data_IF_241256511676
#
_entry.id   IF_241256511676
#
_cell.length_a   1.000
_cell.length_b   1.000
_cell.length_c   1.000
_cell.angle_alpha   90.00
_cell.angle_beta   90.00
_cell.angle_gamma   90.00
#
_symmetry.space_group_name_H-M   'P 1'
#
loop_
_entity.id
_entity.type
_entity.pdbx_description
1 polymer ?
#
# COMPACT_ATOMS: atom_id res chain seq x y z
N UNK A 1 -9.58 -79.35 -30.79
CA UNK A 1 -9.11 -78.80 -29.65
C UNK A 1 -8.57 -77.15 -29.97
N UNK A 2 -9.55 -77.04 -29.92
CA UNK A 2 -8.80 -75.20 -29.94
C UNK A 2 -9.03 -74.79 -28.49
N UNK A 3 -7.49 -74.50 -28.56
CA UNK A 3 -6.73 -73.74 -27.16
C UNK A 3 -7.33 -72.33 -27.41
N UNK A 4 -7.88 -71.50 -26.57
CA UNK A 4 -8.05 -70.12 -26.40
C UNK A 4 -7.20 -69.07 -25.86
N UNK A 5 -6.39 -68.87 -26.67
CA UNK A 5 -5.59 -67.74 -25.81
C UNK A 5 -6.63 -66.41 -24.97
N UNK A 6 -6.82 -66.47 -24.01
CA UNK A 6 -7.50 -65.39 -23.34
C UNK A 6 -6.13 -64.49 -23.20
N UNK A 7 -6.28 -63.41 -24.55
CA UNK A 7 -5.35 -61.87 -24.34
C UNK A 7 -5.88 -61.17 -22.99
N UNK A 8 -5.23 -60.64 -22.16
CA UNK A 8 -5.29 -60.00 -21.03
C UNK A 8 -5.19 -58.68 -21.62
N UNK A 9 -5.99 -57.70 -21.70
CA UNK A 9 -5.84 -56.40 -21.96
C UNK A 9 -5.68 -55.10 -20.96
N UNK A 10 -4.24 -55.14 -20.44
CA UNK A 10 -4.17 -54.43 -19.06
C UNK A 10 -4.52 -53.02 -20.02
N UNK A 11 -5.19 -51.68 -19.53
CA UNK A 11 -5.72 -50.65 -19.69
C UNK A 11 -4.91 -49.93 -18.28
N UNK A 12 -3.24 -49.07 -18.67
CA UNK A 12 -2.82 -48.55 -18.22
C UNK A 12 -3.42 -47.00 -18.12
N UNK A 13 -3.91 -47.13 -17.72
CA UNK A 13 -4.84 -45.20 -16.87
C UNK A 13 -4.17 -44.50 -16.80
N UNK A 14 -3.07 -43.50 -17.33
CA UNK A 14 -2.44 -42.63 -16.99
C UNK A 14 -2.97 -41.57 -16.55
N UNK A 15 -3.47 -41.11 -15.21
CA UNK A 15 -3.89 -40.26 -14.60
C UNK A 15 -2.71 -39.12 -15.02
N UNK A 16 -2.40 -38.10 -15.69
CA UNK A 16 -2.06 -36.85 -15.82
C UNK A 16 -2.79 -36.08 -14.36
N UNK A 17 -2.73 -36.44 -13.47
CA UNK A 17 -2.81 -34.77 -12.29
C UNK A 17 -2.43 -33.33 -12.81
N UNK A 18 -3.00 -32.91 -13.44
CA UNK A 18 -2.60 -31.33 -13.79
C UNK A 18 -2.45 -31.00 -12.24
N UNK A 19 -1.07 -30.90 -11.97
CA UNK A 19 -1.12 -29.97 -10.79
C UNK A 19 -1.13 -28.26 -11.35
N UNK A 20 -2.33 -27.91 -11.11
CA UNK A 20 -2.45 -26.52 -11.88
C UNK A 20 -1.31 -25.83 -10.43
N UNK A 21 -0.57 -25.43 -11.11
CA UNK A 21 0.21 -24.61 -10.16
C UNK A 21 -0.63 -23.29 -9.49
N UNK A 22 -0.77 -23.24 -8.98
CA UNK A 22 -1.69 -22.43 -7.87
C UNK A 22 -0.41 -21.90 -7.88
N UNK A 23 -0.50 -20.21 -8.41
CA UNK A 23 0.74 -19.19 -8.34
C UNK A 23 0.89 -18.86 -6.54
N UNK A 24 1.90 -19.39 -5.53
CA UNK A 24 2.21 -19.77 -4.47
C UNK A 24 2.06 -18.09 -3.64
N UNK A 25 0.91 -17.80 -3.62
CA UNK A 25 0.57 -16.59 -2.83
C UNK A 25 0.99 -16.74 -1.38
N UNK A 26 2.37 -16.38 -1.38
CA UNK A 26 2.86 -16.12 0.21
C UNK A 26 1.80 -15.41 0.64
N UNK A 27 1.19 -16.05 2.08
CA UNK A 27 0.58 -15.59 3.13
C UNK A 27 1.47 -14.67 3.98
N UNK A 28 2.79 -15.38 4.06
CA UNK A 28 3.53 -15.32 5.63
C UNK A 28 4.85 -15.65 5.01
N UNK A 29 5.90 -15.28 6.13
CA UNK A 29 7.05 -15.63 6.03
C UNK A 29 7.99 -14.91 4.75
N UNK A 30 7.66 -13.79 4.68
CA UNK A 30 8.38 -13.15 3.41
C UNK A 30 9.17 -12.44 3.53
N UNK A 31 9.91 -11.56 2.41
CA UNK A 31 10.99 -10.36 3.40
C UNK A 31 10.10 -9.43 2.66
N UNK A 32 10.52 -8.10 2.99
CA UNK A 32 10.11 -7.19 2.77
C UNK A 32 11.20 -6.35 1.97
N UNK A 33 11.50 -5.54 1.31
CA UNK A 33 11.70 -4.55 -0.27
C UNK A 33 12.03 -3.12 0.18
N UNK A 34 13.17 -2.70 0.97
CA UNK A 34 12.83 -0.74 1.18
C UNK A 34 12.70 -0.58 -0.34
N UNK A 35 12.12 0.79 -0.33
CA UNK A 35 12.42 1.49 -1.73
C UNK A 35 12.62 2.97 -1.42
N UNK A 36 13.37 3.25 -2.00
CA UNK A 36 13.53 4.29 -2.50
C UNK A 36 12.70 5.42 -3.63
N UNK A 37 11.43 6.11 -3.42
CA UNK A 37 10.69 6.40 -4.38
C UNK A 37 11.23 8.19 -4.68
N UNK A 38 12.19 8.14 -4.68
CA UNK A 38 12.87 9.54 -5.24
C UNK A 38 12.78 10.74 -4.06
N UNK A 39 13.48 12.23 -4.87
CA UNK A 39 13.51 13.36 -3.77
C UNK A 39 12.78 14.84 -4.27
N UNK A 40 12.69 15.22 -3.37
CA UNK A 40 12.42 16.81 -3.70
C UNK A 40 12.88 17.86 -2.98
N UNK A 41 13.15 18.91 -3.78
CA UNK A 41 14.16 20.38 -3.14
C UNK A 41 12.73 20.82 -1.90
N UNK A 42 13.01 21.12 -0.53
CA UNK A 42 12.10 22.30 0.05
C UNK A 42 12.43 23.67 -0.14
N UNK A 43 11.42 24.55 0.77
CA UNK A 43 11.83 25.87 0.43
C UNK A 43 12.69 26.58 1.32
N UNK A 44 13.43 25.82 2.15
CA UNK A 44 14.44 26.48 2.97
C UNK A 44 15.93 25.66 2.13
N UNK A 45 16.18 25.19 1.15
CA UNK A 45 17.33 24.71 0.53
C UNK A 45 18.09 23.27 0.98
N UNK A 46 17.01 22.80 2.06
CA UNK A 46 17.04 21.08 2.29
C UNK A 46 16.05 20.64 1.00
N UNK A 47 16.59 18.86 1.29
CA UNK A 47 16.33 17.96 0.04
C UNK A 47 15.18 16.63 1.04
N UNK A 48 14.17 16.34 0.80
CA UNK A 48 13.49 15.63 1.25
C UNK A 48 13.75 14.23 -0.09
N UNK A 49 14.00 13.28 0.87
CA UNK A 49 14.27 11.76 0.25
C UNK A 49 12.66 10.89 1.05
N UNK A 50 12.06 10.32 -0.13
CA UNK A 50 10.93 9.57 -0.42
C UNK A 50 11.13 8.53 -0.12
N UNK A 51 10.59 7.65 0.67
CA UNK A 51 10.50 6.14 0.91
C UNK A 51 9.20 5.46 1.01
N UNK A 52 9.27 4.27 0.66
CA UNK A 52 8.02 3.31 0.34
C UNK A 52 9.00 2.30 0.44
N UNK A 53 8.01 1.00 0.43
CA UNK A 53 8.51 -0.86 0.47
C UNK A 53 7.26 -1.65 0.03
N UNK A 54 8.55 -2.15 -0.41
CA UNK A 54 7.15 -3.72 -0.93
C UNK A 54 7.15 -4.87 0.00
N UNK A 55 6.07 -5.42 1.23
CA UNK A 55 6.08 -6.55 1.94
C UNK A 55 5.49 -7.41 0.88
N UNK A 56 6.59 -8.71 0.75
CA UNK A 56 6.11 -9.82 -0.45
C UNK A 56 4.77 -10.56 0.30
N UNK A 57 4.50 -10.60 1.86
CA UNK A 57 3.26 -11.36 2.45
C UNK A 57 2.15 -10.53 1.60
N UNK A 58 0.90 -11.28 1.99
CA UNK A 58 -0.17 -10.92 1.46
C UNK A 58 -0.85 -10.97 2.69
N UNK A 59 -0.65 -11.29 3.78
CA UNK A 59 -1.24 -10.98 4.89
C UNK A 59 -0.33 -10.36 5.80
N UNK A 60 0.39 -10.92 6.18
CA UNK A 60 1.64 -11.03 7.54
C UNK A 60 1.92 -9.30 7.33
N UNK A 61 1.78 -9.03 8.35
CA UNK A 61 2.29 -7.58 8.63
C UNK A 61 3.39 -7.48 9.99
N UNK A 62 4.71 -7.60 9.46
CA UNK A 62 6.03 -7.60 10.32
C UNK A 62 6.09 -7.11 11.18
N UNK A 63 6.58 -6.95 12.16
CA UNK A 63 7.10 -5.90 13.32
C UNK A 63 8.87 -5.84 13.40
N UNK A 64 9.27 -4.34 12.35
CA UNK A 64 10.79 -4.61 12.49
C UNK A 64 11.62 -3.50 13.45
N UNK A 65 11.89 -3.93 14.41
CA UNK A 65 12.33 -2.68 15.52
C UNK A 65 12.95 -1.92 14.74
N UNK A 66 13.52 -0.63 15.27
CA UNK A 66 14.68 0.14 15.44
C UNK A 66 16.36 -0.65 15.61
N UNK A 67 17.15 -1.12 14.41
CA UNK A 67 18.29 -1.73 15.40
C UNK A 67 18.79 -2.20 14.09
N UNK A 68 19.80 -3.63 14.12
CA UNK A 68 20.45 -3.99 13.30
C UNK A 68 19.48 -4.53 12.37
N UNK A 69 18.26 -4.85 12.62
CA UNK A 69 17.25 -5.35 11.58
C UNK A 69 16.32 -4.11 10.78
N UNK A 70 16.47 -3.21 11.28
CA UNK A 70 15.69 -1.57 10.33
C UNK A 70 16.59 -0.54 10.84
N UNK A 71 17.46 0.23 9.94
CA UNK A 71 18.35 1.53 10.07
C UNK A 71 18.68 2.05 8.72
N UNK A 72 18.90 3.56 9.36
CA UNK A 72 19.54 3.65 7.83
C UNK A 72 21.31 4.13 8.23
N UNK A 73 21.59 4.21 7.03
CA UNK A 73 23.42 4.71 7.16
C UNK A 73 23.53 5.64 6.02
N UNK A 74 24.62 6.61 6.33
CA UNK A 74 25.71 7.04 7.51
C UNK A 74 24.74 7.62 8.14
N UNK A 75 24.93 7.93 9.75
CA UNK A 75 24.38 9.09 10.67
C UNK A 75 23.27 8.15 11.41
N UNK A 76 22.14 8.66 11.72
CA UNK A 76 21.37 8.72 12.85
C UNK A 76 20.82 7.12 12.10
N UNK A 77 20.50 5.73 12.95
CA UNK A 77 19.76 4.94 12.52
C UNK A 77 18.55 4.89 12.17
N UNK A 78 17.49 5.63 12.79
CA UNK A 78 16.54 6.28 13.50
C UNK A 78 15.64 7.42 12.60
N UNK A 79 15.72 7.61 11.34
CA UNK A 79 15.01 8.52 10.56
C UNK A 79 13.71 8.70 10.81
N UNK A 80 13.06 8.13 11.54
CA UNK A 80 11.64 8.49 11.23
C UNK A 80 10.76 6.85 10.55
N UNK A 81 11.48 6.09 9.95
CA UNK A 81 10.78 4.70 8.97
C UNK A 81 10.37 4.24 9.98
N UNK A 82 9.48 3.15 9.50
CA UNK A 82 7.91 2.44 10.33
C UNK A 82 8.54 1.57 10.74
N UNK A 83 8.46 0.93 11.73
CA UNK A 83 8.55 -0.19 12.62
C UNK A 83 7.47 -1.45 12.15
N UNK A 84 6.39 -1.11 11.78
CA UNK A 84 5.10 -1.87 11.23
C UNK A 84 5.17 -1.87 9.65
N UNK A 85 5.29 -2.97 9.22
CA UNK A 85 4.94 -2.95 7.58
C UNK A 85 3.65 -3.74 7.00
N UNK A 86 2.40 -2.96 6.27
CA UNK A 86 1.57 -2.92 5.58
C UNK A 86 1.82 -4.31 4.91
N UNK A 87 1.19 -5.15 3.96
CA UNK A 87 1.03 -6.20 3.22
C UNK A 87 1.41 -4.79 2.00
N UNK A 88 1.88 -6.27 0.93
CA UNK A 88 1.76 -5.82 -0.16
C UNK A 88 3.09 -3.91 -0.75
N UNK A 89 2.60 -3.67 -1.64
CA UNK A 89 3.41 -2.04 -2.41
C UNK A 89 2.56 -1.00 -1.61
N UNK A 90 3.58 -0.30 -0.56
CA UNK A 90 3.44 1.41 0.02
C UNK A 90 4.46 1.71 -0.29
N UNK A 91 3.80 3.13 -1.47
CA UNK A 91 4.69 4.15 -1.87
C UNK A 91 4.61 5.19 -0.95
N UNK A 92 5.86 6.17 -0.93
CA UNK A 92 5.71 7.41 -0.40
C UNK A 92 5.33 7.40 1.08
N UNK A 93 5.80 6.24 1.94
CA UNK A 93 5.15 6.13 2.86
C UNK A 93 6.05 7.13 3.88
N UNK A 94 7.12 7.47 3.72
CA UNK A 94 7.56 8.31 4.72
C UNK A 94 8.86 9.53 4.45
N UNK A 95 9.17 10.29 4.46
CA UNK A 95 10.31 11.23 3.91
C UNK A 95 11.28 11.39 5.23
N UNK A 96 12.48 11.27 4.40
CA UNK A 96 13.92 11.66 5.18
C UNK A 96 14.43 13.03 4.63
N UNK A 97 14.58 14.18 5.76
CA UNK A 97 14.99 15.58 5.32
C UNK A 97 16.87 15.26 5.39
N UNK A 98 17.22 15.83 4.13
CA UNK A 98 18.85 15.80 4.04
C UNK A 98 19.46 17.37 4.12
N UNK A 99 20.61 17.79 4.13
CA UNK A 99 20.65 19.12 4.05
C UNK A 99 21.10 19.22 3.02
N UNK A 100 21.25 20.91 3.08
CA UNK A 100 21.43 21.52 1.36
C UNK A 100 23.08 20.54 0.71
N UNK A 101 23.86 20.51 1.96
CA UNK A 101 25.19 20.16 1.04
C UNK A 101 25.37 18.51 1.33
N UNK A 102 24.21 18.40 1.33
CA UNK A 102 24.13 16.32 0.84
C UNK A 102 24.92 16.09 -0.04
N UNK A 103 24.71 16.71 -1.64
CA UNK A 103 25.69 16.78 -2.34
C UNK A 103 25.60 15.07 -3.27
N UNK A 104 26.85 14.28 -3.46
CA UNK A 104 26.77 12.55 -3.64
C UNK A 104 26.54 11.58 -3.08
N UNK A 105 26.55 12.28 -1.57
CA UNK A 105 26.03 11.04 -0.75
C UNK A 105 25.16 10.35 -1.00
N UNK A 106 24.89 9.01 -0.62
CA UNK A 106 24.18 8.04 -0.58
C UNK A 106 23.81 7.73 0.84
N UNK A 107 22.16 8.21 1.19
CA UNK A 107 21.35 7.19 2.37
C UNK A 107 20.84 5.82 2.20
N UNK A 108 21.34 5.16 3.22
CA UNK A 108 21.46 3.84 2.25
C UNK A 108 20.01 3.09 4.04
N UNK A 109 18.71 2.85 3.60
CA UNK A 109 17.68 2.09 4.48
C UNK A 109 17.66 0.91 4.38
N UNK A 110 18.66 -0.27 5.45
CA UNK A 110 18.85 -1.62 5.35
C UNK A 110 17.77 -2.67 6.17
N UNK A 111 16.53 -3.13 5.52
CA UNK A 111 15.90 -4.05 6.18
C UNK A 111 16.77 -5.41 6.56
N UNK A 112 16.41 -6.28 7.38
CA UNK A 112 16.36 -7.83 7.46
C UNK A 112 15.28 -8.13 8.48
N UNK A 113 14.58 -9.17 7.39
CA UNK A 113 13.38 -9.52 7.51
C UNK A 113 13.34 -10.94 7.04
N UNK A 114 13.05 -12.55 8.02
CA UNK A 114 13.26 -13.77 7.90
C UNK A 114 14.52 -13.79 7.46
N UNK A 115 15.86 -13.19 7.83
CA UNK A 115 16.85 -13.06 7.47
C UNK A 115 17.34 -13.21 5.75
N UNK A 116 16.53 -12.25 5.50
CA UNK A 116 16.90 -11.81 3.91
C UNK A 116 17.09 -10.39 4.60
N UNK A 117 18.38 -9.66 4.03
CA UNK A 117 18.83 -8.84 3.85
C UNK A 117 18.39 -8.20 2.97
N UNK A 118 17.74 -6.66 2.87
CA UNK A 118 17.18 -5.83 1.51
C UNK A 118 17.63 -4.23 2.11
N UNK A 119 18.31 -3.45 0.77
CA UNK A 119 18.65 -2.26 0.90
C UNK A 119 17.90 -0.75 0.05
N UNK A 120 17.80 0.12 0.14
CA UNK A 120 17.32 1.19 -0.79
C UNK A 120 18.57 2.41 -0.41
N UNK A 121 19.12 2.92 -1.86
CA UNK A 121 19.78 3.36 -2.07
C UNK A 121 19.57 5.03 -2.37
N UNK A 122 19.16 5.92 -1.95
CA UNK A 122 18.92 7.18 -2.11
C UNK A 122 19.72 8.29 -1.95
N UNK A 123 19.62 8.77 -3.39
CA UNK A 123 20.57 9.55 -3.82
C UNK A 123 20.01 11.11 -4.47
N UNK A 124 20.44 12.14 -4.70
CA UNK A 124 20.13 13.40 -5.37
C UNK A 124 20.36 13.64 -6.76
N UNK A 125 20.44 12.03 -7.67
CA UNK A 125 20.32 12.49 -9.01
C UNK A 125 19.33 12.85 -9.52
N UNK A 126 19.06 13.32 -10.49
CA UNK A 126 18.02 14.56 -11.70
C UNK A 126 17.28 13.26 -11.99
N UNK A 127 17.57 11.92 -12.19
CA UNK A 127 16.78 10.74 -12.45
C UNK A 127 15.58 10.22 -11.57
N UNK A 128 16.16 10.54 -10.01
CA UNK A 128 15.18 10.69 -9.22
C UNK A 128 14.16 11.45 -8.44
N UNK A 129 14.46 12.79 -9.21
CA UNK A 129 13.69 14.01 -8.87
C UNK A 129 11.93 13.81 -9.56
N UNK A 130 11.19 13.97 -8.06
CA UNK A 130 9.65 13.40 -7.94
C UNK A 130 9.34 14.87 -8.04
N UNK A 131 7.96 15.17 -8.55
CA UNK A 131 7.22 16.32 -8.58
C UNK A 131 5.63 15.49 -7.61
N UNK A 132 4.66 16.12 -7.81
CA UNK A 132 3.29 16.13 -7.52
C UNK A 132 3.02 14.99 -8.35
N UNK A 133 2.76 15.29 -10.38
CA UNK A 133 2.86 14.78 -10.92
C UNK A 133 3.44 13.13 -10.52
N UNK A 134 4.70 12.74 -10.44
CA UNK A 134 5.00 11.61 -10.44
C UNK A 134 4.45 10.73 -9.60
N UNK A 135 3.84 11.53 -8.20
CA UNK A 135 3.30 10.82 -6.96
C UNK A 135 2.19 10.90 -6.98
N UNK A 136 1.42 11.53 -7.93
CA UNK A 136 -0.29 11.18 -8.50
C UNK A 136 -0.11 9.70 -9.06
N UNK A 137 0.90 9.93 -10.34
CA UNK A 137 1.05 8.90 -11.19
C UNK A 137 1.04 7.68 -10.72
N UNK A 138 1.89 7.60 -9.66
CA UNK A 138 2.47 6.12 -9.06
C UNK A 138 1.73 5.70 -8.09
N UNK A 139 0.60 6.56 -7.15
CA UNK A 139 -0.34 6.34 -6.47
C UNK A 139 -2.06 6.35 -6.34
N UNK A 140 -1.94 6.81 -7.39
CA UNK A 140 -3.21 7.31 -8.65
C UNK A 140 -3.67 5.84 -8.58
N UNK A 141 -5.39 6.12 -8.78
CA UNK A 141 -5.84 4.98 -9.25
C UNK A 141 -6.33 4.37 -10.66
N UNK A 142 -5.07 5.07 -11.41
CA UNK A 142 -5.47 4.95 -12.65
C UNK A 142 -4.08 4.47 -13.22
N UNK A 143 -3.46 4.20 -12.24
CA UNK A 143 -2.10 2.85 -12.57
C UNK A 143 -1.00 3.87 -13.30
N UNK A 144 0.12 4.16 -13.32
CA UNK A 144 1.27 4.35 -13.51
C UNK A 144 1.44 4.63 -15.18
N UNK A 145 1.49 6.03 -15.23
CA UNK A 145 1.78 6.29 -16.84
C UNK A 145 0.34 6.86 -17.29
N UNK A 146 -0.78 7.01 -17.03
CA UNK A 146 -2.03 7.49 -16.88
C UNK A 146 -2.18 9.28 -16.59
N UNK A 147 -2.15 9.89 -17.36
CA UNK A 147 -2.80 11.24 -17.08
C UNK A 147 -3.30 12.30 -17.89
N UNK A 148 -4.77 12.78 -16.97
CA UNK A 148 -5.52 13.15 -17.78
C UNK A 148 -5.54 14.97 -17.34
N UNK A 149 -5.94 15.94 -17.68
CA UNK A 149 -6.05 17.10 -17.38
C UNK A 149 -6.58 17.27 -15.31
N UNK A 150 -7.36 16.71 -15.39
CA UNK A 150 -7.70 16.57 -13.54
C UNK A 150 -6.94 16.36 -13.03
N UNK A 151 -6.59 14.92 -13.40
CA UNK A 151 -5.10 14.42 -12.76
C UNK A 151 -3.80 15.20 -12.40
N UNK A 152 -3.46 16.19 -13.10
CA UNK A 152 -2.09 17.36 -13.99
C UNK A 152 -2.73 18.24 -12.77
N UNK A 153 -4.10 18.88 -12.39
CA UNK A 153 -4.84 20.00 -11.40
C UNK A 153 -4.53 19.59 -10.27
N UNK A 154 -4.72 18.25 -9.83
CA UNK A 154 -4.92 17.62 -8.72
C UNK A 154 -4.31 18.27 -7.62
N UNK A 155 -4.74 18.85 -6.48
CA UNK A 155 -3.58 19.21 -5.13
C UNK A 155 -3.80 18.52 -3.73
N UNK A 156 -2.65 17.73 -3.60
CA UNK A 156 -2.54 16.60 -2.47
C UNK A 156 -3.42 17.37 -1.08
N UNK A 157 -4.49 16.14 -0.65
CA UNK A 157 -5.55 16.37 0.28
C UNK A 157 -4.75 16.91 1.82
N UNK A 158 -5.11 17.97 2.47
CA UNK A 158 -4.66 18.10 3.49
C UNK A 158 -5.32 17.53 4.81
N UNK A 159 -4.27 16.36 5.54
CA UNK A 159 -4.99 15.95 6.24
C UNK A 159 -4.69 16.80 7.91
N UNK A 160 -5.68 16.95 8.28
CA UNK A 160 -5.25 17.41 9.95
C UNK A 160 -5.85 16.82 11.34
N UNK A 161 -5.26 16.54 12.16
CA UNK A 161 -5.95 15.91 13.53
C UNK A 161 -6.57 17.41 13.79
N UNK A 162 -7.67 16.49 14.83
CA UNK A 162 -8.56 17.88 15.79
C UNK A 162 -7.85 17.49 16.96
N UNK A 163 -7.95 18.27 18.00
CA UNK A 163 -7.07 18.59 19.23
C UNK A 163 -5.47 17.99 19.39
N UNK A 164 -5.15 17.19 20.64
CA UNK A 164 -3.44 16.97 21.14
C UNK A 164 -3.54 16.04 20.15
N UNK A 165 -1.85 16.04 19.05
CA UNK A 165 -1.54 15.05 18.32
C UNK A 165 -1.49 14.26 19.39
N UNK A 166 -0.63 14.12 20.93
CA UNK A 166 -0.32 12.98 21.71
C UNK A 166 -1.02 12.92 22.91
N UNK A 167 -1.82 11.42 22.95
CA UNK A 167 -2.97 11.06 23.70
C UNK A 167 -2.48 9.91 24.71
N UNK A 168 -3.06 9.70 25.90
CA UNK A 168 -2.67 8.52 26.91
C UNK A 168 -3.88 7.71 26.83
N UNK A 169 -4.19 6.63 26.97
CA UNK A 169 -5.34 5.64 27.01
C UNK A 169 -4.36 4.49 28.14
N UNK A 170 -5.69 3.43 28.77
CA UNK A 170 -5.74 2.18 29.43
C UNK A 170 -5.51 1.28 28.12
N UNK A 171 -4.73 0.56 28.12
CA UNK A 171 -4.77 -0.76 27.19
C UNK A 171 -6.39 -1.19 27.91
N UNK A 172 -6.79 -1.38 26.21
CA UNK A 172 -8.29 -1.71 26.13
C UNK A 172 -9.21 -0.65 26.14
N UNK A 173 -8.86 0.18 26.08
CA UNK A 173 -9.77 1.64 26.67
C UNK A 173 -9.07 2.56 25.20
N UNK A 174 -10.67 2.94 24.63
CA UNK A 174 -11.07 3.19 23.02
C UNK A 174 -10.49 5.14 23.31
N UNK A 175 -9.60 5.38 22.13
CA UNK A 175 -9.81 6.83 22.34
C UNK A 175 -10.15 6.81 20.77
N UNK A 176 -10.97 8.09 20.55
CA UNK A 176 -12.04 8.92 19.90
C UNK A 176 -10.72 9.92 19.65
N UNK A 177 -10.38 10.18 17.59
CA UNK A 177 -10.10 11.19 17.81
C UNK A 177 -11.00 11.47 15.74
N UNK A 178 -11.04 12.65 15.73
CA UNK A 178 -11.43 13.05 14.31
C UNK A 178 -10.10 13.94 13.73
N UNK A 179 -10.55 13.50 12.20
CA UNK A 179 -9.51 13.91 11.21
C UNK A 179 -10.25 14.73 10.37
N UNK A 180 -9.90 16.09 9.87
CA UNK A 180 -10.29 16.60 9.01
C UNK A 180 -9.41 16.70 7.63
N UNK A 181 -9.96 16.26 6.28
CA UNK A 181 -9.28 15.83 5.19
C UNK A 181 -9.99 17.14 4.30
N UNK A 182 -9.06 18.10 3.63
CA UNK A 182 -9.58 18.60 2.48
C UNK A 182 -9.24 18.44 1.55
N UNK A 183 -9.69 18.23 0.25
CA UNK A 183 -9.22 18.19 -0.97
C UNK A 183 -9.69 19.07 -2.15
N UNK A 184 -9.08 19.41 -2.94
CA UNK A 184 -9.93 20.28 -4.38
C UNK A 184 -10.81 18.85 -5.21
N UNK A 185 -10.99 17.73 -4.81
CA UNK A 185 -11.72 16.76 -5.77
C UNK A 185 -11.38 16.43 -6.49
N UNK A 186 -10.03 16.77 -7.44
CA UNK A 186 -9.65 15.99 -8.28
C UNK A 186 -9.05 15.07 -7.76
N UNK A 187 -8.63 13.87 -8.94
CA UNK A 187 -9.71 13.55 -10.06
C UNK A 187 -10.91 13.31 -9.93
N UNK A 188 -12.17 14.04 -9.82
CA UNK A 188 -13.19 13.33 -10.48
C UNK A 188 -14.08 12.07 -9.84
N UNK A 189 -13.95 11.58 -8.63
CA UNK A 189 -14.65 9.99 -8.65
C UNK A 189 -15.85 10.36 -9.64
N UNK A 190 -15.51 8.95 -10.22
CA UNK A 190 -15.70 8.15 -10.95
C UNK A 190 -17.26 7.19 -10.82
N UNK A 191 -18.36 7.95 -10.40
CA UNK A 191 -19.28 6.95 -9.46
C UNK A 191 -19.85 6.39 -10.78
N UNK A 192 -19.63 5.38 -10.74
CA UNK A 192 -20.53 4.11 -11.21
C UNK A 192 -21.92 4.58 -11.54
N UNK A 193 -22.73 5.09 -12.50
CA UNK A 193 -23.61 5.43 -12.57
C UNK A 193 -24.72 3.84 -12.34
N UNK A 194 -25.78 3.81 -12.03
CA UNK A 194 -26.66 2.87 -11.87
C UNK A 194 -26.92 1.94 -13.09
N UNK A 195 -25.91 1.13 -13.58
CA UNK A 195 -25.80 0.42 -14.86
C UNK A 195 -26.86 -0.36 -14.72
N UNK A 196 -28.11 0.11 -16.00
CA UNK A 196 -28.90 -1.09 -15.97
C UNK A 196 -28.62 -2.75 -16.42
N UNK A 197 -29.00 -3.69 -16.42
CA UNK A 197 -29.14 -4.75 -16.76
C UNK A 197 -28.19 -5.15 -18.28
N UNK A 198 -28.60 -4.26 -19.32
CA UNK A 198 -27.77 -4.27 -20.07
C UNK A 198 -26.69 -3.80 -20.76
N UNK A 199 -26.45 -2.68 -19.76
CA UNK A 199 -25.17 -1.62 -19.74
C UNK A 199 -24.24 -2.79 -19.16
N UNK A 200 -24.99 -3.57 -18.24
CA UNK A 200 -23.70 -4.37 -17.17
C UNK A 200 -22.93 -5.69 -18.66
N UNK A 201 -24.30 -6.44 -19.35
CA UNK A 201 -24.06 -7.11 -20.04
C UNK A 201 -23.15 -6.71 -21.51
N UNK A 202 -23.32 -5.12 -21.79
CA UNK A 202 -22.34 -4.86 -22.62
C UNK A 202 -21.15 -4.70 -22.45
N UNK A 203 -21.03 -4.19 -21.24
CA UNK A 203 -19.40 -4.50 -20.37
C UNK A 203 -18.61 -5.89 -21.24
N UNK A 204 -19.63 -6.59 -20.02
CA UNK A 204 -18.93 -8.10 -20.37
C UNK A 204 -18.34 -8.35 -21.32
N UNK A 205 -19.12 -7.89 -22.48
CA UNK A 205 -18.56 -8.42 -24.12
C UNK A 205 -17.71 -6.98 -24.65
N UNK A 206 -17.42 -6.17 -23.89
CA UNK A 206 -16.14 -5.61 -24.08
C UNK A 206 -14.61 -5.41 -23.54
N UNK A 207 -13.64 -5.91 -23.92
CA UNK A 207 -12.29 -5.94 -23.45
C UNK A 207 -11.99 -4.21 -22.58
N UNK A 208 -11.66 -5.20 -21.41
CA UNK A 208 -10.92 -3.98 -20.18
C UNK A 208 -10.21 -2.82 -21.03
N UNK A 209 -10.49 -1.53 -20.88
CA UNK A 209 -9.96 -0.40 -21.27
C UNK A 209 -8.56 -0.40 -20.21
N UNK A 210 -8.36 -1.04 -18.59
CA UNK A 210 -8.09 -0.80 -17.64
C UNK A 210 -6.76 -1.75 -17.51
N UNK A 211 -5.88 -1.48 -17.17
CA UNK A 211 -4.47 -2.40 -17.12
C UNK A 211 -3.68 -2.22 -15.40
N UNK A 212 -4.63 -1.57 -14.82
CA UNK A 212 -4.46 -1.80 -13.62
C UNK A 212 -5.90 -2.26 -12.64
N UNK A 213 -6.00 -3.55 -12.37
CA UNK A 213 -6.41 -4.11 -11.35
C UNK A 213 -7.61 -3.33 -10.06
N UNK A 214 -8.03 -3.17 -10.02
CA UNK A 214 -9.24 -2.55 -8.27
C UNK A 214 -9.34 -1.29 -7.42
N UNK A 215 -8.40 -0.38 -8.37
CA UNK A 215 -8.97 0.96 -7.71
C UNK A 215 -9.68 1.55 -8.48
N UNK A 216 -10.43 2.47 -8.27
CA UNK A 216 -11.58 3.61 -8.26
C UNK A 216 -10.60 5.20 -7.66
N UNK A 217 -11.24 6.19 -8.49
CA UNK A 217 -10.76 7.36 -7.90
C UNK A 217 -12.07 7.46 -7.25
N UNK A 218 -11.62 7.88 -5.58
CA UNK A 218 -12.16 8.79 -4.69
C UNK A 218 -10.97 8.94 -3.15
N UNK A 219 -11.56 9.74 -2.90
CA UNK A 219 -10.77 10.39 -1.66
C UNK A 219 -11.17 9.30 -0.24
N UNK A 220 -10.57 8.64 0.71
CA UNK A 220 -10.95 8.17 1.48
C UNK A 220 -9.66 8.23 2.45
N UNK A 221 -10.01 7.91 3.62
CA UNK A 221 -8.86 8.05 4.91
C UNK A 221 -8.16 6.81 5.17
N UNK A 222 -7.43 6.19 5.52
CA UNK A 222 -7.19 5.49 6.13
C UNK A 222 -6.05 5.03 7.69
N UNK A 223 -6.22 5.05 8.75
CA UNK A 223 -5.28 4.62 9.93
C UNK A 223 -4.73 3.63 9.98
N UNK A 224 -3.32 3.60 10.25
CA UNK A 224 -2.93 2.38 10.39
C UNK A 224 -1.50 2.68 11.56
N UNK A 225 -1.15 1.19 12.36
CA UNK A 225 -0.01 1.59 13.17
C UNK A 225 1.03 1.75 12.35
N UNK A 226 1.61 2.69 12.90
CA UNK A 226 3.31 3.09 11.95
C UNK A 226 4.36 2.34 12.93
N UNK A 227 4.34 2.67 14.35
CA UNK A 227 5.09 2.07 15.40
C UNK A 227 4.38 1.71 16.28
N UNK A 228 4.84 0.72 16.94
CA UNK A 228 4.07 0.00 18.44
C UNK A 228 4.25 -1.10 18.77
N UNK A 229 4.58 -1.83 20.16
CA UNK A 229 4.80 -2.91 20.56
C UNK A 229 3.28 -3.93 20.23
N UNK A 230 2.58 -3.40 20.41
CA UNK A 230 1.05 -4.46 20.17
C UNK A 230 0.70 -4.04 18.42
N UNK A 231 -1.04 -4.74 18.95
CA UNK A 231 -2.10 -4.40 17.52
C UNK A 231 -2.76 -3.22 17.81
N UNK A 232 -3.58 -2.34 17.05
CA UNK A 232 -4.12 -1.81 17.28
C UNK A 232 -5.46 -1.80 16.76
N UNK A 233 -6.53 -1.88 16.99
CA UNK A 233 -7.88 -2.10 16.28
C UNK A 233 -8.67 -0.85 16.38
N UNK A 234 -9.07 -0.40 14.93
CA UNK A 234 -9.96 0.75 14.37
C UNK A 234 -11.29 0.64 14.60
N UNK A 235 -12.14 1.21 15.22
CA UNK A 235 -13.54 1.53 14.62
C UNK A 235 -14.08 2.93 14.12
N UNK A 236 -14.83 3.05 12.84
CA UNK A 236 -14.65 2.27 12.01
C UNK A 236 -13.73 1.25 11.36
N UNK A 237 -13.90 0.02 11.02
CA UNK A 237 -12.66 -0.54 9.88
C UNK A 237 -11.94 -0.27 8.86
N UNK A 238 -10.92 0.43 8.93
CA UNK A 238 -9.95 1.73 8.38
C UNK A 238 -9.96 0.59 6.54
N UNK A 239 -9.70 1.39 5.50
CA UNK A 239 -9.51 0.91 4.30
C UNK A 239 -8.27 0.33 3.88
N UNK A 240 -7.68 -0.78 3.33
CA UNK A 240 -6.44 -1.03 2.98
C UNK A 240 -5.96 -0.15 2.26
N UNK A 241 -5.13 0.55 2.77
CA UNK A 241 -3.62 1.63 1.42
C UNK A 241 -3.08 1.04 0.67
N UNK A 242 -2.97 -0.01 0.80
CA UNK A 242 -2.16 -1.10 -0.58
C UNK A 242 -3.45 -2.07 -1.36
N UNK A 243 -3.20 -2.36 -2.50
CA UNK A 243 -3.51 -2.97 -3.40
C UNK A 243 -3.65 -4.35 -3.20
N UNK A 244 -4.84 -5.24 -2.88
CA UNK A 244 -5.23 -6.24 -2.59
C UNK A 244 -5.76 -6.78 -3.80
N UNK A 245 -4.98 -7.69 -4.77
CA UNK A 245 -5.51 -8.28 -6.38
C UNK A 245 -5.94 -9.64 -6.29
N UNK A 246 -6.01 -10.33 -4.96
CA UNK A 246 -6.09 -12.23 -4.60
C UNK A 246 -7.83 -12.32 -5.25
N UNK A 247 -8.63 -11.54 -4.90
CA UNK A 247 -9.74 -11.68 -5.28
C UNK A 247 -10.00 -11.83 -6.58
N UNK A 248 -9.74 -10.84 -7.49
CA UNK A 248 -9.93 -10.64 -8.61
C UNK A 248 -8.78 -11.02 -9.60
N UNK A 249 -7.69 -11.24 -8.78
CA UNK A 249 -6.22 -11.16 -9.79
C UNK A 249 -6.01 -10.97 -10.61
N UNK A 250 -5.58 -10.00 -11.73
CA UNK A 250 -5.55 -9.77 -13.38
C UNK A 250 -7.30 -10.36 -14.21
N UNK A 251 -8.49 -10.64 -13.60
CA UNK A 251 -9.20 -10.17 -13.99
C UNK A 251 -10.28 -9.24 -14.20
N UNK A 252 -10.22 -8.95 -15.93
CA UNK A 252 -10.84 -7.86 -16.29
C UNK A 252 -12.35 -7.69 -15.82
N UNK A 253 -12.74 -8.72 -15.18
CA UNK A 253 -14.52 -8.64 -14.43
C UNK A 253 -14.47 -8.43 -13.14
N UNK A 254 -13.05 -8.49 -12.53
CA UNK A 254 -13.03 -8.53 -10.85
C UNK A 254 -13.98 -7.60 -10.61
N UNK A 255 -14.53 -7.69 -9.41
CA UNK A 255 -15.03 -6.65 -8.17
C UNK A 255 -14.40 -5.33 -8.65
N UNK A 256 -14.53 -3.90 -8.55
CA UNK A 256 -13.43 -2.82 -8.30
C UNK A 256 -13.84 -2.32 -6.98
N UNK A 257 -12.70 -2.36 -6.20
CA UNK A 257 -12.64 -1.90 -4.67
C UNK A 257 -13.46 -0.65 -4.95
N UNK A 258 -13.97 0.05 -4.14
CA UNK A 258 -14.85 1.54 -4.16
C UNK A 258 -14.51 1.90 -3.13
N UNK A 259 -14.13 3.13 -2.79
CA UNK A 259 -13.55 3.85 -1.90
C UNK A 259 -15.09 4.08 -1.22
N UNK A 260 -14.60 3.80 0.59
CA UNK A 260 -16.22 4.76 1.81
C UNK A 260 -16.44 5.96 0.33
N UNK A 261 -17.57 6.31 1.03
CA UNK A 261 -17.69 7.73 0.66
C UNK A 261 -17.61 8.84 1.32
N UNK A 262 -17.04 9.43 0.96
CA UNK A 262 -16.22 10.90 1.93
C UNK A 262 -17.36 11.47 2.64
N UNK A 263 -17.39 11.98 3.82
CA UNK A 263 -17.60 13.27 4.48
C UNK A 263 -18.08 13.89 4.07
N UNK A 264 -19.36 14.96 3.94
CA UNK A 264 -19.33 16.31 3.29
C UNK A 264 -18.63 17.50 4.11
N UNK A 265 -18.44 17.12 5.03
CA UNK A 265 -17.87 18.29 5.94
C UNK A 265 -16.19 17.74 6.01
N UNK A 266 -15.54 16.58 4.88
CA UNK A 266 -14.33 16.33 5.56
C UNK A 266 -14.10 15.93 6.71
N UNK A 267 -14.98 15.62 7.71
CA UNK A 267 -14.53 14.86 9.03
C UNK A 267 -14.59 13.45 9.07
N UNK A 268 -14.01 13.09 9.48
CA UNK A 268 -13.54 11.54 10.10
C UNK A 268 -13.21 10.94 11.43
N UNK A 269 -14.46 10.56 11.60
CA UNK A 269 -14.01 10.22 13.13
C UNK A 269 -14.16 8.73 13.34
N UNK A 270 -12.61 8.60 14.17
CA UNK A 270 -12.12 6.93 14.63
C UNK A 270 -12.21 6.77 16.13
N UNK A 271 -12.18 5.43 16.35
CA UNK A 271 -12.06 5.25 17.56
C UNK A 271 -10.43 4.10 17.39
N UNK A 272 -9.40 4.27 18.62
CA UNK A 272 -8.51 3.16 18.18
C UNK A 272 -8.52 2.92 19.74
N UNK A 273 -7.84 0.90 19.54
CA UNK A 273 -8.05 0.66 20.68
C UNK A 273 -6.67 -0.53 21.19
N UNK A 274 -5.91 -0.47 22.11
CA UNK A 274 -3.98 -1.00 22.05
C UNK A 274 -4.23 -2.28 22.82
N UNK A 275 -4.05 -3.53 22.34
CA UNK A 275 -3.83 -4.27 23.25
C UNK A 275 -2.82 -4.73 24.12
N UNK A 276 -1.92 -3.94 24.19
CA UNK A 276 -0.27 -3.87 24.38
C UNK A 276 0.40 -2.67 25.61
N UNK A 277 0.73 -2.33 26.48
CA UNK A 277 0.82 -1.11 26.74
C UNK A 277 2.34 -0.54 26.04
N UNK A 278 2.71 0.21 25.91
CA UNK A 278 3.81 0.82 25.05
C UNK A 278 3.34 2.27 24.34
N UNK A 279 4.17 3.15 23.98
CA UNK A 279 4.14 4.21 22.45
C UNK A 279 3.62 3.92 21.41
N UNK A 280 2.83 4.26 20.71
CA UNK A 280 2.57 3.75 19.26
C UNK A 280 2.65 5.21 18.69
N UNK A 281 2.82 5.04 17.48
CA UNK A 281 2.68 6.35 15.87
C UNK A 281 1.63 5.52 15.49
N UNK A 282 0.69 6.11 15.31
CA UNK A 282 -0.05 6.08 13.86
C UNK A 282 -0.08 7.11 13.09
N UNK A 283 -0.14 6.07 11.79
CA UNK A 283 -0.03 6.64 10.48
C UNK A 283 -1.57 7.26 9.58
N UNK A 284 -1.78 8.07 9.40
CA UNK A 284 -3.06 8.41 8.91
C UNK A 284 -3.09 9.16 7.53
N UNK A 285 -3.74 8.20 6.55
CA UNK A 285 -2.78 8.29 4.59
C UNK A 285 -4.65 8.47 4.04
N UNK A 286 -4.73 9.85 3.26
CA UNK A 286 -5.70 10.45 2.50
C UNK A 286 -5.34 10.54 0.81
N UNK A 287 -6.08 8.99 0.32
CA UNK A 287 -5.83 8.89 -1.09
C UNK A 287 -7.01 8.70 -1.70
#
# INVERSE_FOLDING_TARGET
>A
SISRVNALLIAVFVVVTSSAALADTYQFGQHIEPAYEGWRPNADGTFSFMFGYMNENWTEQPDVAIGDNNFFSPGDADRGQPTHFLPRRNRFTFEVVVPSDWGERELVWTLNVNGIERKAYATLKDDYLVDNMVIASETGSLGAGTSSPESRANIPPVVTIQGDDIRTARVGEEISFVTQVIDDGLPKARRESTTSESDLQRRMMRPPTRITVGKVNGLFLSWNKYRGPGNVTFDPPMPKPWEDTRTSANSPWGALWLPPEAPEDGLYEVTATFDAPGTYILWGRAD
#
